data_IF_818041028144
#
_entry.id   IF_818041028144
#
_cell.length_a   1.000
_cell.length_b   1.000
_cell.length_c   1.000
_cell.angle_alpha   90.00
_cell.angle_beta   90.00
_cell.angle_gamma   90.00
#
_symmetry.space_group_name_H-M   'P 1'
#
loop_
_entity.id
_entity.type
_entity.pdbx_description
1 polymer ?
#
# COMPACT_ATOMS: atom_id res chain seq x y z
N UNK A 1 16.87 57.64 -18.17
CA UNK A 1 17.46 56.37 -18.80
C UNK A 1 17.76 54.86 -17.87
N UNK A 2 17.14 54.90 -16.94
CA UNK A 2 17.38 54.05 -15.47
C UNK A 2 16.40 52.89 -15.46
N UNK A 3 14.58 52.81 -16.27
CA UNK A 3 13.92 51.93 -16.28
C UNK A 3 14.06 51.14 -16.84
N UNK A 4 14.42 51.37 -18.28
CA UNK A 4 14.57 50.16 -19.10
C UNK A 4 15.94 48.78 -19.13
N UNK A 5 16.67 49.32 -18.50
CA UNK A 5 17.69 48.54 -17.70
C UNK A 5 17.33 47.60 -16.63
N UNK A 6 16.62 47.82 -15.73
CA UNK A 6 15.49 46.81 -15.16
C UNK A 6 14.78 46.09 -15.60
N UNK A 7 14.14 46.78 -16.18
CA UNK A 7 12.75 45.81 -17.22
C UNK A 7 13.70 44.50 -17.76
N UNK A 8 14.64 44.81 -19.04
CA UNK A 8 15.53 44.28 -19.78
C UNK A 8 15.86 43.12 -18.59
N UNK A 9 16.52 43.43 -17.50
CA UNK A 9 17.31 42.38 -16.83
C UNK A 9 16.20 41.41 -15.69
N UNK A 10 15.00 41.95 -15.76
CA UNK A 10 14.13 40.87 -15.12
C UNK A 10 13.62 40.45 -16.18
N UNK A 11 13.30 40.49 -17.37
CA UNK A 11 12.68 39.84 -18.35
C UNK A 11 13.46 38.09 -18.60
N UNK A 12 15.55 38.60 -18.61
CA UNK A 12 16.42 37.80 -19.04
C UNK A 12 16.38 36.91 -17.78
N UNK A 13 15.92 37.57 -16.55
CA UNK A 13 16.04 36.38 -15.58
C UNK A 13 15.15 35.37 -15.35
N UNK A 14 13.90 36.31 -15.94
CA UNK A 14 12.52 35.01 -16.12
C UNK A 14 12.86 34.33 -17.20
N UNK A 15 13.31 34.74 -18.41
CA UNK A 15 13.90 33.54 -19.69
C UNK A 15 14.94 32.22 -19.25
N UNK A 16 15.79 32.87 -18.34
CA UNK A 16 17.00 31.70 -18.10
C UNK A 16 16.08 30.76 -16.66
N UNK A 17 15.20 31.47 -15.91
CA UNK A 17 14.60 30.74 -15.04
C UNK A 17 13.52 29.46 -15.72
N UNK A 18 13.17 29.62 -16.62
CA UNK A 18 11.83 29.04 -17.62
C UNK A 18 12.79 28.09 -18.19
N UNK A 19 13.90 28.65 -19.04
CA UNK A 19 14.85 27.19 -19.64
C UNK A 19 15.45 26.40 -18.87
N UNK A 20 15.73 27.24 -17.44
CA UNK A 20 16.28 26.20 -16.48
C UNK A 20 14.85 25.25 -16.06
N UNK A 21 14.32 25.49 -15.40
CA UNK A 21 13.00 24.70 -15.83
C UNK A 21 12.60 23.42 -16.44
N UNK A 22 12.34 23.62 -17.24
CA UNK A 22 11.84 22.84 -18.61
C UNK A 22 13.16 22.39 -19.40
N UNK A 23 13.67 22.65 -18.91
CA UNK A 23 15.13 21.30 -19.23
C UNK A 23 14.84 20.43 -18.01
N UNK A 24 15.10 20.57 -16.41
CA UNK A 24 14.82 19.85 -15.67
C UNK A 24 13.63 18.85 -15.66
N UNK A 25 12.65 19.37 -16.26
CA UNK A 25 11.35 18.85 -16.58
C UNK A 25 11.27 17.50 -17.25
N UNK A 26 12.13 18.11 -18.29
CA UNK A 26 12.31 17.42 -19.34
C UNK A 26 13.45 16.19 -19.34
N UNK A 27 14.43 15.80 -18.65
CA UNK A 27 15.29 15.05 -18.17
C UNK A 27 14.56 14.40 -16.97
N UNK A 28 13.77 15.04 -15.76
CA UNK A 28 13.12 13.92 -15.48
C UNK A 28 11.66 13.13 -16.03
N UNK A 29 11.37 13.32 -17.14
CA UNK A 29 10.31 12.60 -17.82
C UNK A 29 10.92 11.73 -18.69
N UNK A 30 12.34 12.26 -19.51
CA UNK A 30 13.17 11.26 -19.80
C UNK A 30 13.63 9.87 -19.21
N UNK A 31 13.47 9.84 -17.69
CA UNK A 31 13.66 8.91 -16.92
C UNK A 31 12.82 7.84 -16.81
N UNK A 32 11.19 8.48 -17.14
CA UNK A 32 10.42 7.70 -16.86
C UNK A 32 10.21 6.26 -17.72
N UNK A 33 10.40 5.27 -17.02
CA UNK A 33 10.24 4.16 -18.05
C UNK A 33 8.59 3.66 -18.81
N UNK A 34 7.78 3.86 -17.66
CA UNK A 34 6.44 3.64 -18.13
C UNK A 34 5.21 5.13 -17.16
N UNK A 35 4.02 5.27 -18.36
CA UNK A 35 3.24 6.18 -17.50
C UNK A 35 2.09 5.57 -17.49
N UNK A 36 1.52 4.51 -18.50
CA UNK A 36 0.85 3.42 -17.96
C UNK A 36 0.97 2.38 -17.95
N UNK A 37 0.11 1.11 -17.36
CA UNK A 37 0.58 -0.21 -17.30
C UNK A 37 0.68 -0.92 -18.88
N UNK A 38 -0.28 -0.07 -20.13
CA UNK A 38 0.16 -0.78 -21.35
C UNK A 38 1.32 -0.38 -21.81
N UNK A 39 2.35 0.30 -21.22
CA UNK A 39 3.35 0.83 -21.37
C UNK A 39 4.63 0.07 -21.62
N UNK A 40 4.56 -1.10 -20.13
CA UNK A 40 5.07 -1.91 -19.84
C UNK A 40 4.58 -3.75 -20.23
N UNK A 41 5.78 -4.44 -20.75
CA UNK A 41 4.78 -6.18 -21.11
C UNK A 41 4.44 -6.64 -20.18
N UNK A 42 3.83 -8.03 -21.10
CA UNK A 42 2.21 -8.35 -20.38
C UNK A 42 2.67 -8.88 -18.82
N UNK A 43 3.86 -8.76 -18.75
CA UNK A 43 4.24 -9.58 -17.41
C UNK A 43 4.09 -8.69 -16.09
N UNK A 44 4.11 -6.97 -16.31
CA UNK A 44 4.78 -6.50 -15.68
C UNK A 44 3.30 -4.89 -15.84
N UNK A 45 3.27 -4.21 -14.60
CA UNK A 45 2.81 -3.13 -14.50
C UNK A 45 3.46 -1.39 -13.62
N UNK A 46 3.47 -0.75 -14.33
CA UNK A 46 4.16 0.61 -13.92
C UNK A 46 3.73 0.70 -12.35
N UNK A 47 4.58 1.17 -12.08
CA UNK A 47 4.59 1.38 -10.89
C UNK A 47 4.39 3.35 -10.28
N UNK A 48 4.53 3.29 -9.10
CA UNK A 48 4.22 4.74 -8.76
C UNK A 48 5.39 5.92 -9.17
N UNK A 49 6.66 5.13 -9.17
CA UNK A 49 8.03 5.16 -9.46
C UNK A 49 8.45 5.31 -10.90
N UNK A 50 7.05 5.47 -11.93
CA UNK A 50 6.94 5.16 -13.21
C UNK A 50 8.13 3.82 -13.82
N UNK A 51 8.23 2.87 -13.42
CA UNK A 51 9.51 1.52 -13.85
C UNK A 51 8.48 0.53 -13.61
N UNK A 52 8.85 -0.53 -14.87
CA UNK A 52 7.73 -1.66 -15.02
C UNK A 52 8.06 -2.45 -13.77
N UNK A 53 7.25 -3.31 -13.13
CA UNK A 53 7.60 -4.15 -11.76
C UNK A 53 6.60 -5.42 -12.47
N UNK A 54 6.84 -6.50 -11.95
CA UNK A 54 6.52 -7.88 -12.35
C UNK A 54 5.38 -7.91 -10.88
N UNK A 55 4.18 -8.36 -12.15
CA UNK A 55 2.99 -8.63 -11.25
C UNK A 55 3.67 -9.88 -9.98
N UNK A 56 2.94 -9.68 -8.77
CA UNK A 56 3.28 -10.28 -7.66
C UNK A 56 2.62 -11.96 -7.86
N UNK A 57 3.75 -12.70 -8.21
CA UNK A 57 3.34 -14.34 -8.32
C UNK A 57 2.29 -14.50 -6.99
N UNK A 58 0.88 -14.94 -7.49
CA UNK A 58 0.63 -15.25 -6.21
C UNK A 58 0.94 -16.53 -5.87
N UNK A 59 2.18 -16.90 -4.77
CA UNK A 59 1.77 -18.34 -4.68
C UNK A 59 0.43 -18.48 -3.68
N UNK A 60 0.20 -19.87 -3.92
CA UNK A 60 -1.19 -20.35 -3.08
C UNK A 60 -0.48 -20.59 -1.59
N UNK A 61 -0.87 -20.00 -0.69
CA UNK A 61 -0.01 -20.12 0.62
C UNK A 61 -0.98 -21.03 1.23
N UNK A 62 -0.96 -22.48 0.67
CA UNK A 62 -2.14 -23.41 1.72
C UNK A 62 -2.56 -23.02 3.12
N UNK A 63 -3.24 -22.10 3.44
CA UNK A 63 -3.37 -21.22 4.66
C UNK A 63 -4.14 -22.76 5.63
N UNK A 64 -3.26 -23.55 6.45
CA UNK A 64 -3.51 -24.47 7.42
C UNK A 64 -4.81 -23.95 8.50
N UNK A 65 -6.27 -23.91 8.62
CA UNK A 65 -6.72 -23.22 9.39
C UNK A 65 -7.18 -24.40 10.58
N UNK A 66 -7.01 -25.69 10.00
CA UNK A 66 -7.23 -26.98 10.77
C UNK A 66 -6.54 -26.49 12.48
N UNK A 67 -5.38 -26.35 12.77
CA UNK A 67 -4.76 -25.35 13.69
C UNK A 67 -5.83 -24.48 14.82
N UNK A 68 -5.69 -23.37 14.26
CA UNK A 68 -6.71 -22.37 14.97
C UNK A 68 -7.98 -22.44 14.77
N UNK A 69 -8.57 -23.80 14.04
CA UNK A 69 -10.08 -23.56 14.40
C UNK A 69 -10.16 -24.73 15.21
N UNK A 70 -9.59 -25.89 15.57
CA UNK A 70 -8.99 -26.93 16.83
C UNK A 70 -8.63 -25.67 18.01
N UNK A 71 -7.94 -25.05 18.14
CA UNK A 71 -7.78 -23.99 19.23
C UNK A 71 -9.13 -23.19 19.71
N UNK A 72 -9.54 -22.84 18.64
CA UNK A 72 -11.15 -22.02 19.32
C UNK A 72 -12.15 -23.27 19.42
N UNK A 73 -12.23 -24.52 18.78
CA UNK A 73 -12.93 -25.14 19.22
C UNK A 73 -12.95 -25.76 20.74
N UNK A 74 -11.74 -26.51 20.91
CA UNK A 74 -11.26 -26.24 22.71
C UNK A 74 -11.79 -25.52 23.70
N UNK A 75 -11.50 -23.73 23.06
CA UNK A 75 -12.30 -22.94 23.88
C UNK A 75 -13.17 -22.55 24.21
N UNK A 76 -14.27 -23.29 23.20
CA UNK A 76 -15.50 -23.37 23.22
C UNK A 76 -16.25 -24.79 23.84
N UNK A 77 -15.48 -25.67 24.21
CA UNK A 77 -16.17 -26.93 24.52
C UNK A 77 -15.40 -26.57 26.30
N UNK A 78 -14.95 -26.07 26.53
CA UNK A 78 -14.11 -26.15 28.01
C UNK A 78 -14.69 -24.57 28.27
N UNK A 79 -15.08 -23.86 28.26
CA UNK A 79 -16.27 -22.60 28.28
C UNK A 79 -17.72 -23.15 28.62
N UNK A 80 -18.00 -23.81 28.04
CA UNK A 80 -19.56 -24.33 28.21
C UNK A 80 -19.24 -25.95 29.18
N UNK A 81 -17.96 -26.55 29.66
CA UNK A 81 -17.98 -27.20 30.63
C UNK A 81 -17.84 -26.17 32.18
N UNK A 82 -17.15 -25.34 32.24
CA UNK A 82 -17.45 -24.30 33.56
C UNK A 82 -18.28 -23.84 33.87
N UNK A 83 -19.43 -23.47 32.90
CA UNK A 83 -20.69 -22.73 33.48
C UNK A 83 -21.25 -23.80 33.37
N UNK A 84 -21.64 -25.51 33.02
CA UNK A 84 -22.24 -26.44 33.10
C UNK A 84 -22.24 -26.58 34.78
N UNK A 85 -20.91 -26.56 35.42
CA UNK A 85 -20.14 -27.32 36.67
C UNK A 85 -20.89 -26.30 38.05
N UNK A 86 -20.69 -24.75 37.10
CA UNK A 86 -21.72 -23.80 38.03
C UNK A 86 -22.49 -23.37 38.57
N UNK A 87 -23.53 -24.29 37.50
CA UNK A 87 -25.42 -24.18 37.44
C UNK A 87 -25.19 -25.60 37.69
N UNK A 88 -24.84 -26.59 38.96
CA UNK A 88 -25.74 -27.58 39.38
C UNK A 88 -26.06 -27.35 40.82
N UNK A 89 -27.27 -27.28 40.87
CA UNK A 89 -28.10 -26.72 42.57
C UNK A 89 -27.53 -27.63 43.74
N UNK A 90 -27.37 -27.24 45.00
CA UNK A 90 -26.99 -28.01 45.65
C UNK A 90 -27.61 -29.32 45.90
N UNK A 91 -27.37 -30.71 46.07
CA UNK A 91 -28.11 -31.84 46.10
C UNK A 91 -28.25 -31.75 47.47
N UNK A 92 -28.78 -30.44 48.26
CA UNK A 92 -29.34 -30.60 49.87
C UNK A 92 -30.63 -30.98 49.84
N UNK A 93 -31.15 -30.52 48.81
CA UNK A 93 -32.80 -30.91 48.98
C UNK A 93 -33.59 -31.76 48.50
N UNK A 94 -33.20 -32.52 48.36
CA UNK A 94 -34.15 -34.06 47.84
C UNK A 94 -33.85 -34.86 49.00
N UNK A 95 -34.27 -34.89 50.04
CA UNK A 95 -34.45 -35.92 51.54
C UNK A 95 -35.67 -35.30 51.44
#
# INVERSE_FOLDING_TARGET
>A
MAGFSGIFMIVIVIALSVAGALTLYRIADAQKECKANTDCPAENYCGSDFKCHPFPKIEIVKFDFAIPALIVGLCIVLAAMIVKKKHEPPKSFYQ
#
